data_IF_644486422990
#
_entry.id   IF_644486422990
#
_cell.length_a   1.000
_cell.length_b   1.000
_cell.length_c   1.000
_cell.angle_alpha   90.00
_cell.angle_beta   90.00
_cell.angle_gamma   90.00
#
_symmetry.space_group_name_H-M   'P 1'
#
loop_
_entity.id
_entity.type
_entity.pdbx_description
1 polymer ?
#
# COMPACT_ATOMS: atom_id res chain seq x y z
N UNK A 1 55.67 17.02 48.06
CA UNK A 1 54.81 17.23 47.71
C UNK A 1 53.80 16.72 45.96
N UNK A 2 54.85 16.56 45.43
CA UNK A 2 54.36 15.43 43.98
C UNK A 2 53.72 14.65 43.80
N UNK A 3 54.21 13.69 44.87
CA UNK A 3 53.37 12.16 45.41
C UNK A 3 52.21 12.43 45.81
N UNK A 4 51.59 13.55 46.61
CA UNK A 4 49.97 13.70 46.89
C UNK A 4 49.59 14.46 45.90
N UNK A 5 49.78 15.18 44.63
CA UNK A 5 49.19 15.28 44.00
C UNK A 5 48.73 14.18 42.72
N UNK A 6 49.57 13.10 42.97
CA UNK A 6 49.57 11.96 41.55
C UNK A 6 48.49 11.17 42.18
N UNK A 7 48.34 10.92 43.86
CA UNK A 7 47.68 10.04 44.43
C UNK A 7 46.39 10.72 44.40
N UNK A 8 45.98 11.86 45.10
CA UNK A 8 44.92 12.75 44.48
C UNK A 8 44.00 12.41 43.20
N UNK A 9 44.73 13.18 42.36
CA UNK A 9 44.76 12.36 40.91
C UNK A 9 44.18 11.11 40.72
N UNK A 10 44.70 10.03 40.95
CA UNK A 10 44.65 8.10 40.98
C UNK A 10 43.29 8.58 41.76
N UNK A 11 42.95 8.95 43.15
CA UNK A 11 41.48 8.49 43.64
C UNK A 11 40.55 9.18 43.07
N UNK A 12 40.71 10.57 42.01
CA UNK A 12 39.87 10.80 41.32
C UNK A 12 39.36 10.49 40.28
N UNK A 13 40.08 9.66 39.51
CA UNK A 13 40.16 8.96 38.49
C UNK A 13 39.62 7.43 38.65
N UNK A 14 39.68 7.09 39.67
CA UNK A 14 38.66 5.11 39.95
C UNK A 14 37.39 6.26 40.32
N UNK A 15 37.24 7.08 41.30
CA UNK A 15 36.00 7.36 41.26
C UNK A 15 35.01 7.73 39.95
N UNK A 16 35.93 8.44 39.15
CA UNK A 16 34.50 9.20 38.28
C UNK A 16 34.58 7.32 37.71
N UNK A 17 35.54 6.71 37.22
CA UNK A 17 35.11 5.39 36.54
C UNK A 17 34.41 4.82 37.25
N UNK A 18 34.05 4.54 38.31
CA UNK A 18 33.19 4.06 39.24
C UNK A 18 31.50 4.78 38.94
N UNK A 19 31.79 6.11 38.92
CA UNK A 19 30.79 7.24 38.46
C UNK A 19 30.21 6.34 36.89
N UNK A 20 30.98 6.39 35.71
CA UNK A 20 30.96 5.81 34.68
C UNK A 20 30.04 4.57 34.39
N UNK A 21 30.68 3.54 35.67
CA UNK A 21 30.05 2.09 35.24
C UNK A 21 28.65 1.55 36.02
N UNK A 22 28.34 2.71 36.84
CA UNK A 22 26.85 2.87 37.47
C UNK A 22 25.72 3.37 36.66
N UNK A 23 26.27 5.03 35.82
CA UNK A 23 25.20 5.72 35.15
C UNK A 23 24.76 5.02 33.44
N UNK A 24 25.82 4.27 32.78
CA UNK A 24 26.17 3.97 31.56
C UNK A 24 25.04 2.61 31.70
N UNK A 25 25.17 1.57 32.92
CA UNK A 25 24.17 0.42 32.53
C UNK A 25 22.38 1.21 32.60
N UNK A 26 22.31 1.90 33.98
CA UNK A 26 21.09 2.76 34.51
C UNK A 26 20.35 3.02 33.03
N UNK A 27 21.18 4.39 31.95
CA UNK A 27 20.60 4.85 30.98
C UNK A 27 20.13 3.66 29.76
N UNK A 28 21.25 2.48 29.63
CA UNK A 28 20.72 1.91 28.65
C UNK A 28 19.65 1.01 28.87
N UNK A 29 19.42 1.14 30.42
CA UNK A 29 18.07 -0.04 31.05
C UNK A 29 17.03 0.73 30.76
N UNK A 30 16.86 2.24 30.86
CA UNK A 30 15.81 3.47 30.56
C UNK A 30 15.19 3.14 28.97
N UNK A 31 16.43 2.86 28.22
CA UNK A 31 16.04 2.76 26.78
C UNK A 31 15.29 1.67 26.11
N UNK A 32 15.94 0.72 26.91
CA UNK A 32 15.89 -0.65 26.41
C UNK A 32 13.97 -1.34 27.08
N UNK A 33 13.49 -0.62 28.05
CA UNK A 33 11.90 -0.84 27.86
C UNK A 33 10.90 0.15 27.15
N UNK A 34 11.23 0.77 26.58
CA UNK A 34 10.51 1.02 25.27
C UNK A 34 10.34 0.60 23.68
N UNK A 35 11.04 -0.58 23.79
CA UNK A 35 10.78 -1.53 22.46
C UNK A 35 9.63 -1.74 23.02
N UNK A 36 8.51 -0.98 22.45
CA UNK A 36 7.46 -1.29 22.27
C UNK A 36 7.06 -2.43 21.26
N UNK A 37 6.36 -3.62 21.26
CA UNK A 37 6.29 -4.88 20.55
C UNK A 37 5.16 -4.03 19.53
N UNK A 38 5.62 -3.70 18.68
CA UNK A 38 4.95 -3.24 17.15
C UNK A 38 4.72 -5.01 16.47
N UNK A 39 3.86 -5.21 16.91
CA UNK A 39 3.00 -6.19 16.00
C UNK A 39 2.89 -5.47 14.61
N UNK A 40 3.70 -6.25 13.85
CA UNK A 40 3.45 -5.52 12.12
C UNK A 40 2.31 -6.69 11.85
N UNK A 41 1.07 -5.86 12.18
CA UNK A 41 0.18 -6.24 11.14
C UNK A 41 0.65 -5.93 9.67
N UNK A 42 0.66 -7.11 9.22
CA UNK A 42 0.69 -6.82 7.28
C UNK A 42 -0.09 -6.44 7.52
N UNK A 43 -0.55 -5.01 6.43
CA UNK A 43 -1.95 -4.73 6.07
C UNK A 43 -2.31 -6.17 5.32
N UNK A 44 -3.27 -6.84 5.68
CA UNK A 44 -3.90 -7.12 4.31
C UNK A 44 -4.35 -6.44 3.27
N UNK A 45 -4.22 -6.65 1.95
CA UNK A 45 -5.41 -5.92 1.11
C UNK A 45 -6.63 -5.52 1.59
N UNK A 46 -7.22 -5.37 1.73
CA UNK A 46 -8.72 -5.48 1.98
C UNK A 46 -9.27 -4.97 0.45
N UNK A 47 -9.31 -6.16 -0.22
CA UNK A 47 -9.95 -6.53 -1.85
C UNK A 47 -11.55 -5.77 -1.19
N UNK A 48 -11.59 -4.00 -1.74
CA UNK A 48 -13.03 -3.65 -1.18
C UNK A 48 -14.03 -3.35 -2.48
N UNK A 49 -13.13 -3.52 -3.98
CA UNK A 49 -13.75 -3.50 -5.53
C UNK A 49 -13.31 -4.87 -6.11
N UNK A 50 -14.31 -5.21 -6.47
CA UNK A 50 -14.40 -5.96 -7.46
C UNK A 50 -14.95 -5.38 -9.05
N UNK A 51 -14.11 -5.82 -10.23
CA UNK A 51 -14.22 -4.89 -11.03
C UNK A 51 -14.52 -6.57 -11.78
N UNK A 52 -15.40 -6.58 -12.77
CA UNK A 52 -15.93 -8.08 -13.67
C UNK A 52 -15.92 -7.47 -14.75
N UNK A 53 -15.12 -8.05 -16.26
CA UNK A 53 -15.42 -7.84 -17.53
C UNK A 53 -16.24 -9.37 -18.12
N UNK A 54 -17.35 -9.24 -18.57
CA UNK A 54 -18.01 -9.76 -19.03
C UNK A 54 -18.06 -9.38 -20.94
N UNK A 55 -18.13 -10.63 -21.53
CA UNK A 55 -18.27 -10.51 -22.99
C UNK A 55 -19.58 -11.33 -23.15
N UNK A 56 -21.23 -11.14 -23.62
CA UNK A 56 -21.85 -12.04 -23.71
C UNK A 56 -21.91 -12.51 -25.48
N UNK A 57 -22.55 -13.54 -25.15
CA UNK A 57 -23.27 -14.26 -26.50
C UNK A 57 -23.53 -12.86 -28.02
N UNK A 58 -23.67 -11.72 -27.31
CA UNK A 58 -23.85 -10.57 -28.56
C UNK A 58 -22.67 -9.57 -29.18
N UNK A 59 -22.00 -10.69 -28.63
CA UNK A 59 -20.43 -9.53 -28.76
C UNK A 59 -20.83 -8.19 -27.92
N UNK A 60 -21.14 -8.06 -27.08
CA UNK A 60 -21.25 -7.11 -26.38
C UNK A 60 -20.57 -7.03 -25.28
N UNK A 61 -19.60 -6.03 -24.64
CA UNK A 61 -18.84 -6.01 -23.38
C UNK A 61 -19.40 -5.25 -22.57
N UNK A 62 -19.43 -5.85 -21.08
CA UNK A 62 -19.79 -5.20 -20.15
C UNK A 62 -18.39 -5.22 -19.03
N UNK A 63 -18.59 -4.19 -17.99
CA UNK A 63 -17.64 -3.85 -17.16
C UNK A 63 -18.71 -3.58 -16.33
N UNK A 64 -18.83 -4.37 -15.08
CA UNK A 64 -19.26 -4.31 -13.63
C UNK A 64 -18.22 -4.30 -12.65
N UNK A 65 -18.74 -2.26 -12.15
CA UNK A 65 -17.31 -2.44 -10.49
C UNK A 65 -18.56 -2.40 -9.58
N UNK A 66 -18.20 -3.30 -8.63
CA UNK A 66 -19.05 -3.61 -7.13
C UNK A 66 -18.49 -2.98 -6.10
N UNK A 67 -18.46 -3.16 -5.09
CA UNK A 67 -17.71 -1.82 -4.11
C UNK A 67 -18.45 -2.01 -2.62
N UNK A 68 -17.54 -2.26 -1.51
CA UNK A 68 -18.31 -2.54 -0.56
C UNK A 68 -18.05 -0.67 0.06
N UNK A 69 -16.71 -0.26 -0.17
CA UNK A 69 -16.80 1.27 -0.16
C UNK A 69 -17.47 2.37 -0.77
N UNK A 70 -17.53 3.61 -0.39
CA UNK A 70 -18.38 4.72 -1.03
C UNK A 70 -17.17 5.25 -2.06
N UNK A 71 -17.78 6.15 -2.61
CA UNK A 71 -16.72 7.18 -3.41
C UNK A 71 -16.17 6.14 -4.86
N UNK A 72 -16.36 5.11 -5.19
CA UNK A 72 -15.98 4.70 -6.17
C UNK A 72 -16.07 4.86 -7.57
N UNK A 73 -14.74 5.56 -8.43
CA UNK A 73 -14.97 5.68 -9.85
C UNK A 73 -14.42 5.33 -10.68
N UNK A 74 -14.90 4.66 -11.81
CA UNK A 74 -14.23 4.54 -13.10
C UNK A 74 -13.69 5.91 -14.31
N UNK A 75 -12.45 6.23 -14.01
CA UNK A 75 -12.00 6.99 -14.86
C UNK A 75 -12.28 7.09 -16.30
N UNK A 76 -11.37 5.60 -16.56
CA UNK A 76 -10.91 5.22 -17.73
C UNK A 76 -10.87 3.89 -18.09
N UNK A 77 -11.22 3.25 -19.25
CA UNK A 77 -11.52 1.95 -19.75
C UNK A 77 -10.23 1.85 -20.62
N UNK A 78 -9.33 0.95 -20.57
CA UNK A 78 -8.06 0.83 -21.98
C UNK A 78 -7.96 -0.71 -22.49
N UNK A 79 -7.52 -0.40 -23.34
CA UNK A 79 -7.91 -1.83 -24.58
C UNK A 79 -5.85 -2.26 -25.02
N UNK A 80 -5.22 -3.22 -24.88
CA UNK A 80 -4.42 -3.47 -25.83
C UNK A 80 -3.96 -3.31 -26.90
N UNK A 81 -3.67 -2.64 -27.30
CA UNK A 81 -2.90 -2.61 -29.01
C UNK A 81 -2.25 -2.30 -29.68
N UNK A 82 -1.38 -2.85 -30.64
CA UNK A 82 -0.10 -2.26 -31.23
C UNK A 82 0.43 -1.88 -30.25
N UNK A 83 1.08 -2.56 -29.28
CA UNK A 83 2.26 -2.29 -27.93
C UNK A 83 1.18 -1.40 -27.05
N UNK A 84 0.27 -0.19 -26.98
CA UNK A 84 0.22 0.35 -26.76
C UNK A 84 -1.07 0.67 -26.27
N UNK A 85 -1.42 1.12 -24.20
CA UNK A 85 -2.25 1.23 -24.09
C UNK A 85 -3.80 2.17 -24.68
N UNK A 86 -4.45 1.83 -25.24
CA UNK A 86 -5.63 3.07 -25.48
C UNK A 86 -7.28 2.90 -25.32
N UNK A 87 -7.64 3.85 -24.83
CA UNK A 87 -9.43 4.25 -24.16
C UNK A 87 -10.03 3.61 -24.97
N UNK A 88 -11.03 2.84 -24.38
CA UNK A 88 -11.90 2.19 -24.86
C UNK A 88 -12.94 2.90 -24.81
N UNK A 89 -13.82 3.40 -25.98
CA UNK A 89 -14.93 3.91 -25.61
C UNK A 89 -15.99 3.35 -25.04
N UNK A 90 -17.00 3.60 -23.70
CA UNK A 90 -17.66 3.16 -22.98
C UNK A 90 -18.97 4.24 -22.82
N UNK A 91 -20.07 3.23 -22.56
CA UNK A 91 -21.49 4.34 -21.84
C UNK A 91 -21.74 3.44 -20.62
N UNK A 92 -22.04 4.45 -19.80
CA UNK A 92 -22.50 4.36 -18.47
C UNK A 92 -23.83 3.78 -18.43
N UNK A 93 -24.28 2.36 -18.96
CA UNK A 93 -25.93 1.99 -18.93
C UNK A 93 -26.63 1.75 -17.47
N UNK A 94 -26.05 1.79 -16.72
CA UNK A 94 -26.34 1.79 -15.43
C UNK A 94 -25.61 1.86 -13.73
N UNK A 95 -25.58 2.20 -12.90
CA UNK A 95 -24.87 2.46 -11.61
C UNK A 95 -24.23 1.25 -11.83
N UNK A 96 -22.54 1.85 -11.93
CA UNK A 96 -21.88 0.95 -12.09
C UNK A 96 -21.35 -0.28 -13.10
N UNK A 97 -22.23 0.43 -14.09
CA UNK A 97 -21.69 -0.94 -15.46
C UNK A 97 -21.65 -0.29 -16.75
N UNK A 98 -20.54 -0.26 -16.94
CA UNK A 98 -20.13 0.04 -18.52
C UNK A 98 -20.15 -0.92 -19.71
N UNK A 99 -21.26 -0.51 -20.83
CA UNK A 99 -21.21 -0.86 -21.97
C UNK A 99 -19.89 -0.38 -22.63
N UNK A 100 -19.21 -1.64 -23.49
CA UNK A 100 -17.71 -1.17 -24.19
C UNK A 100 -18.54 -1.45 -25.84
N UNK A 101 -17.92 -0.25 -26.58
CA UNK A 101 -18.35 -0.71 -28.10
C UNK A 101 -17.70 -1.58 -28.74
N UNK A 102 -18.58 -2.23 -29.78
CA UNK A 102 -18.16 -3.53 -30.17
C UNK A 102 -17.72 -3.05 -31.37
N UNK A 103 -16.95 -4.17 -31.71
CA UNK A 103 -16.26 -5.01 -30.96
C UNK A 103 -15.64 -5.06 -29.36
N UNK A 104 -15.88 -5.56 -28.67
CA UNK A 104 -15.10 -5.42 -27.04
C UNK A 104 -14.10 -6.20 -27.53
N UNK A 105 -13.13 -5.61 -26.73
CA UNK A 105 -11.46 -5.79 -26.52
C UNK A 105 -11.31 -7.10 -25.94
N UNK A 106 -10.21 -8.21 -26.32
CA UNK A 106 -10.20 -9.28 -25.38
C UNK A 106 -9.68 -8.84 -23.78
N UNK A 107 -8.92 -7.88 -23.99
CA UNK A 107 -7.98 -7.95 -22.69
C UNK A 107 -8.44 -6.12 -22.31
N UNK A 108 -8.39 -5.50 -21.24
CA UNK A 108 -8.91 -4.51 -20.75
C UNK A 108 -8.64 -3.90 -18.99
N UNK A 109 -7.67 -2.76 -19.28
CA UNK A 109 -7.29 -2.16 -17.30
C UNK A 109 -8.39 -1.52 -17.47
N UNK A 110 -9.25 -1.67 -16.32
CA UNK A 110 -9.88 -0.75 -16.02
C UNK A 110 -9.20 0.76 -14.74
N UNK A 111 -9.24 1.65 -15.01
CA UNK A 111 -8.84 3.07 -13.73
C UNK A 111 -9.88 3.08 -13.32
N UNK A 112 -9.24 3.27 -11.58
CA UNK A 112 -10.44 3.53 -10.95
C UNK A 112 -9.84 4.67 -9.96
N UNK A 113 -10.70 5.34 -9.36
CA UNK A 113 -10.41 6.70 -8.32
C UNK A 113 -11.08 5.64 -7.07
N UNK A 114 -10.21 5.56 -5.95
CA UNK A 114 -10.81 5.50 -4.62
C UNK A 114 -10.00 5.82 -3.68
N UNK A 115 -10.77 6.60 -2.90
CA UNK A 115 -10.22 7.58 -1.39
C UNK A 115 -8.86 8.29 -1.92
N UNK A 116 -8.80 8.87 -3.39
CA UNK A 116 -8.08 9.64 -3.81
C UNK A 116 -6.50 9.30 -4.21
N UNK A 117 -6.88 8.22 -4.40
CA UNK A 117 -6.13 7.24 -5.24
C UNK A 117 -6.46 6.74 -6.46
N UNK A 118 -5.76 6.38 -7.26
CA UNK A 118 -5.86 6.16 -8.83
C UNK A 118 -5.29 4.41 -8.82
N UNK A 119 -5.81 3.58 -8.93
CA UNK A 119 -5.60 1.77 -8.85
C UNK A 119 -6.27 1.22 -10.35
N UNK A 120 -5.70 0.54 -10.78
CA UNK A 120 -5.70 -0.11 -12.09
C UNK A 120 -6.07 -1.76 -11.85
N UNK A 121 -7.18 -2.16 -12.38
CA UNK A 121 -7.52 -3.75 -12.61
C UNK A 121 -7.70 -4.23 -14.36
N UNK A 122 -6.53 -5.37 -14.48
CA UNK A 122 -6.26 -6.09 -15.36
C UNK A 122 -7.39 -7.02 -15.44
N UNK A 123 -7.85 -7.36 -16.63
CA UNK A 123 -8.79 -8.35 -16.57
C UNK A 123 -8.83 -8.88 -18.31
N UNK A 124 -8.99 -9.83 -18.17
CA UNK A 124 -9.54 -10.56 -19.25
C UNK A 124 -10.83 -10.77 -19.37
N UNK A 125 -11.63 -11.46 -20.82
CA UNK A 125 -12.92 -11.49 -21.15
C UNK A 125 -13.63 -12.42 -19.87
N UNK A 126 -14.10 -12.50 -19.18
CA UNK A 126 -14.78 -12.89 -18.62
C UNK A 126 -13.99 -13.56 -17.35
N UNK A 127 -13.60 -12.43 -16.54
CA UNK A 127 -12.36 -12.64 -15.61
C UNK A 127 -13.46 -11.75 -14.59
N UNK A 128 -12.50 -11.85 -13.24
CA UNK A 128 -12.72 -10.80 -12.13
C UNK A 128 -11.61 -10.28 -11.60
N UNK A 129 -11.57 -9.26 -11.20
CA UNK A 129 -10.40 -8.52 -10.91
C UNK A 129 -10.48 -8.00 -9.78
N UNK A 130 -9.21 -7.42 -8.34
CA UNK A 130 -10.04 -7.57 -6.97
C UNK A 130 -8.92 -5.63 -6.53
N UNK A 131 -9.75 -4.90 -6.18
CA UNK A 131 -8.13 -3.59 -6.12
C UNK A 131 -8.55 -3.54 -4.68
#
# INVERSE_FOLDING_TARGET
MKEKALSDFIAFLIILLAIVAIIVPAILFTFSSNVSNQSIQQPQPVKVINVTYEVGENNVGEVYVSSSVPDVSVLNIYSYSNGEWVTVSYQQSQNNVYELASPPPKVIEVEISYNGQINYAYLDENTTAFV
#
